data_IF_011508986720
#
_entry.id   IF_011508986720
#
_cell.length_a   1.000
_cell.length_b   1.000
_cell.length_c   1.000
_cell.angle_alpha   90.00
_cell.angle_beta   90.00
_cell.angle_gamma   90.00
#
_symmetry.space_group_name_H-M   'P 1'
#
loop_
_entity.id
_entity.type
_entity.pdbx_description
1 polymer ?
#
# COMPACT_ATOMS: atom_id res chain seq x y z
N UNK A 1 -26.34 -12.10 5.28
CA UNK A 1 -26.91 -12.15 4.49
C UNK A 1 -25.91 -12.83 2.49
N UNK A 2 -26.41 -13.62 2.28
CA UNK A 2 -25.54 -14.52 0.83
C UNK A 2 -26.33 -13.27 0.11
N UNK A 3 -24.78 -12.61 -0.60
CA UNK A 3 -25.39 -11.69 -1.64
C UNK A 3 -26.04 -12.56 -2.39
N UNK A 4 -27.33 -11.82 -3.85
CA UNK A 4 -28.27 -12.71 -4.62
C UNK A 4 -27.49 -12.64 -5.63
N UNK A 5 -27.40 -13.83 -6.68
CA UNK A 5 -26.83 -13.95 -8.04
C UNK A 5 -27.15 -12.89 -9.13
N UNK A 6 -28.46 -12.52 -9.13
CA UNK A 6 -28.41 -11.12 -9.39
C UNK A 6 -27.29 -9.77 -9.26
N UNK A 7 -27.35 -9.51 -7.67
CA UNK A 7 -26.04 -8.76 -7.44
C UNK A 7 -24.81 -9.20 -7.59
N UNK A 8 -24.39 -10.10 -7.76
CA UNK A 8 -23.33 -10.86 -8.34
C UNK A 8 -22.67 -10.09 -9.82
N UNK A 9 -24.46 -10.94 -10.46
CA UNK A 9 -23.87 -10.46 -12.35
C UNK A 9 -23.85 -8.98 -12.39
N UNK A 10 -24.87 -8.13 -11.47
CA UNK A 10 -24.98 -6.91 -11.99
C UNK A 10 -23.04 -6.08 -11.98
N UNK A 11 -22.62 -6.45 -10.12
CA UNK A 11 -21.31 -5.82 -10.15
C UNK A 11 -20.23 -6.32 -10.91
N UNK A 12 -20.33 -7.63 -11.65
CA UNK A 12 -19.42 -8.26 -12.61
C UNK A 12 -20.00 -7.97 -13.63
N UNK A 13 -21.18 -7.01 -14.33
CA UNK A 13 -21.46 -6.52 -15.69
C UNK A 13 -20.80 -4.86 -15.12
N UNK A 14 -20.75 -4.48 -14.00
CA UNK A 14 -20.44 -2.67 -13.91
C UNK A 14 -19.08 -2.68 -14.05
N UNK A 15 -17.96 -3.76 -13.34
CA UNK A 15 -16.71 -3.90 -13.48
C UNK A 15 -15.84 -4.15 -14.72
N UNK A 16 -16.61 -4.78 -15.51
CA UNK A 16 -16.62 -5.08 -17.09
C UNK A 16 -16.86 -3.60 -17.98
N UNK A 17 -17.65 -3.18 -17.10
CA UNK A 17 -18.37 -2.32 -18.32
C UNK A 17 -17.45 -0.52 -17.89
N UNK A 18 -16.99 -0.31 -16.70
CA UNK A 18 -15.82 0.46 -16.59
C UNK A 18 -14.49 0.39 -16.94
N UNK A 19 -13.85 -0.84 -16.99
CA UNK A 19 -12.88 -1.14 -17.59
C UNK A 19 -12.53 -1.51 -19.36
N UNK A 20 -13.85 -1.99 -19.73
CA UNK A 20 -14.01 -1.83 -21.37
C UNK A 20 -14.49 -0.95 -22.07
N UNK A 21 -15.21 -0.17 -21.31
CA UNK A 21 -15.35 1.55 -21.70
C UNK A 21 -17.07 1.04 -22.70
N UNK A 22 -17.64 -0.27 -22.64
CA UNK A 22 -18.72 -1.05 -23.02
C UNK A 22 -19.57 -1.61 -22.03
N UNK A 23 -21.20 -1.45 -22.27
CA UNK A 23 -21.63 -2.10 -21.48
C UNK A 23 -21.77 -3.72 -22.51
N UNK A 24 -21.60 -4.62 -21.38
CA UNK A 24 -21.17 -6.45 -21.40
C UNK A 24 -23.03 -7.04 -21.83
N UNK A 25 -22.66 -7.63 -23.14
CA UNK A 25 -24.05 -7.89 -23.59
C UNK A 25 -23.78 -9.73 -23.35
N UNK A 26 -23.27 -10.47 -23.15
CA UNK A 26 -22.64 -11.47 -22.57
C UNK A 26 -23.44 -12.17 -21.58
N UNK A 27 -23.75 -10.82 -20.50
CA UNK A 27 -24.25 -11.17 -18.90
C UNK A 27 -25.43 -11.51 -19.39
N UNK A 28 -25.74 -12.63 -18.10
CA UNK A 28 -27.30 -12.79 -17.68
C UNK A 28 -27.97 -11.59 -16.77
N UNK A 29 -27.96 -10.26 -17.91
CA UNK A 29 -28.60 -8.90 -17.10
C UNK A 29 -30.11 -8.85 -17.16
N UNK A 30 -31.26 -8.34 -16.37
CA UNK A 30 -32.21 -7.87 -16.54
C UNK A 30 -32.27 -6.37 -17.35
N UNK A 31 -33.19 -5.74 -18.18
CA UNK A 31 -33.25 -4.97 -18.95
C UNK A 31 -32.74 -3.68 -18.03
N UNK A 32 -33.61 -3.71 -16.50
CA UNK A 32 -33.07 -2.40 -16.00
C UNK A 32 -31.37 -2.04 -15.82
N UNK A 33 -30.90 -3.71 -15.50
CA UNK A 33 -29.85 -3.85 -15.03
C UNK A 33 -29.18 -3.32 -16.35
N UNK A 34 -29.35 -3.49 -17.55
CA UNK A 34 -28.70 -3.37 -18.48
C UNK A 34 -28.76 -1.47 -19.11
N UNK A 35 -30.00 -1.08 -18.26
CA UNK A 35 -29.70 0.33 -18.63
C UNK A 35 -28.53 1.29 -16.99
N UNK A 36 -28.88 0.56 -16.20
CA UNK A 36 -27.59 1.56 -15.02
C UNK A 36 -26.73 1.23 -15.80
N UNK A 37 -26.06 0.31 -15.93
CA UNK A 37 -24.74 -0.04 -16.56
C UNK A 37 -24.22 1.23 -17.89
N UNK A 38 -25.66 1.41 -19.03
CA UNK A 38 -25.71 2.34 -19.54
C UNK A 38 -25.60 3.75 -19.32
N UNK A 39 -26.10 4.20 -18.07
CA UNK A 39 -26.14 5.34 -17.56
C UNK A 39 -24.33 5.74 -16.79
N UNK A 40 -24.20 4.74 -15.91
CA UNK A 40 -22.75 4.75 -15.28
C UNK A 40 -21.96 4.75 -16.64
N UNK A 41 -22.05 4.01 -17.46
CA UNK A 41 -20.64 4.35 -18.82
C UNK A 41 -20.73 5.67 -19.30
N UNK A 42 -22.02 6.34 -19.41
CA UNK A 42 -22.01 7.91 -19.54
C UNK A 42 -21.67 8.57 -18.52
N UNK A 43 -21.88 8.51 -17.35
CA UNK A 43 -21.27 9.38 -16.24
C UNK A 43 -19.80 9.66 -16.23
N UNK A 44 -19.23 8.09 -16.57
CA UNK A 44 -18.19 7.78 -16.84
C UNK A 44 -17.05 8.67 -18.46
N UNK A 45 -18.10 8.48 -19.18
CA UNK A 45 -17.44 9.55 -19.93
C UNK A 45 -17.44 10.50 -20.24
N UNK A 46 -18.29 11.32 -19.19
CA UNK A 46 -18.98 12.67 -19.36
C UNK A 46 -18.00 12.65 -18.42
N UNK A 47 -17.22 12.33 -17.11
CA UNK A 47 -16.25 12.61 -16.24
C UNK A 47 -15.03 12.31 -16.55
N UNK A 48 -14.66 11.48 -17.51
CA UNK A 48 -13.18 11.29 -18.95
C UNK A 48 -13.17 12.57 -19.62
N UNK A 49 -14.27 12.66 -19.92
CA UNK A 49 -14.06 14.03 -21.22
C UNK A 49 -13.95 15.24 -19.87
N UNK A 50 -14.49 15.65 -19.03
CA UNK A 50 -14.50 16.52 -18.62
C UNK A 50 -13.23 16.76 -17.73
N UNK A 51 -12.97 15.49 -17.33
CA UNK A 51 -11.36 15.63 -16.91
C UNK A 51 -10.36 15.77 -17.84
N UNK A 52 -9.68 17.37 -17.96
CA UNK A 52 -8.90 17.65 -18.74
C UNK A 52 -7.46 16.35 -18.17
N UNK A 53 -6.78 15.83 -19.97
CA UNK A 53 -5.66 14.99 -19.85
C UNK A 53 -4.67 15.69 -18.51
N UNK A 54 -4.26 14.79 -17.49
CA UNK A 54 -3.09 15.81 -16.88
C UNK A 54 -2.09 15.42 -18.18
N UNK A 55 -1.60 16.88 -18.44
CA UNK A 55 0.07 17.12 -18.99
C UNK A 55 1.07 16.22 -18.35
N UNK A 56 1.08 15.18 -17.07
CA UNK A 56 1.75 15.03 -16.49
C UNK A 56 1.60 12.76 -16.71
N UNK A 57 2.89 12.57 -16.94
CA UNK A 57 2.47 10.90 -17.13
C UNK A 57 1.90 10.37 -15.72
N UNK A 58 0.76 9.79 -15.87
CA UNK A 58 0.30 9.08 -14.65
C UNK A 58 -0.23 9.08 -13.85
N UNK A 59 -1.15 9.78 -13.05
CA UNK A 59 -1.27 10.23 -11.71
C UNK A 59 -0.55 9.69 -10.76
N UNK A 60 1.39 10.64 -10.40
CA UNK A 60 1.50 10.22 -9.64
C UNK A 60 0.92 9.74 -8.20
N UNK A 61 1.13 7.99 -7.93
CA UNK A 61 0.95 8.29 -6.23
C UNK A 61 2.11 8.03 -5.92
N UNK A 62 2.48 9.35 -5.18
CA UNK A 62 3.96 9.23 -4.57
C UNK A 62 4.46 8.27 -4.14
N UNK A 63 5.21 7.40 -5.43
CA UNK A 63 6.08 6.22 -5.02
C UNK A 63 6.71 6.13 -3.75
N UNK A 64 5.91 6.36 -2.13
CA UNK A 64 6.11 6.22 -0.88
C UNK A 64 7.18 4.91 -1.14
N UNK A 65 8.29 4.68 -1.24
CA UNK A 65 9.03 3.54 -1.06
C UNK A 65 8.43 2.06 -0.22
N UNK A 66 8.02 1.11 -0.89
CA UNK A 66 7.51 0.23 -0.19
C UNK A 66 8.10 -0.22 1.71
N UNK A 67 9.40 0.67 1.68
CA UNK A 67 10.00 0.59 2.71
C UNK A 67 9.50 1.48 4.08
N UNK A 68 8.74 2.39 3.51
CA UNK A 68 8.22 3.11 4.36
C UNK A 68 7.00 2.84 5.02
N UNK A 69 7.46 3.06 6.39
CA UNK A 69 6.33 2.23 7.50
C UNK A 69 5.79 3.76 8.56
N UNK A 70 4.68 3.90 8.89
CA UNK A 70 4.01 4.53 9.46
C UNK A 70 4.26 4.09 10.95
N UNK A 71 5.67 4.06 11.44
CA UNK A 71 5.59 3.42 12.65
C UNK A 71 6.70 4.80 13.63
N UNK A 72 7.02 4.29 14.92
CA UNK A 72 7.77 5.60 15.95
C UNK A 72 9.13 4.95 15.71
N UNK A 73 10.49 5.74 16.01
CA UNK A 73 11.61 5.44 15.95
C UNK A 73 11.60 3.79 16.87
N UNK A 74 10.99 3.34 18.27
CA UNK A 74 11.09 2.26 18.67
C UNK A 74 10.34 0.97 17.90
N UNK A 75 9.08 1.36 17.29
CA UNK A 75 8.33 0.26 16.69
C UNK A 75 9.21 -0.28 15.33
N UNK A 76 10.08 1.17 14.85
CA UNK A 76 10.83 0.58 13.44
C UNK A 76 11.78 -0.37 13.60
N UNK A 77 11.97 -0.37 15.47
CA UNK A 77 14.01 -1.44 15.86
C UNK A 77 13.31 -2.09 16.10
N UNK A 78 11.97 -2.35 16.68
CA UNK A 78 11.62 -3.46 16.95
C UNK A 78 11.01 -4.12 15.62
N UNK A 79 10.76 -3.68 14.66
CA UNK A 79 9.91 -4.18 13.36
C UNK A 79 11.21 -4.82 12.16
N UNK A 80 12.84 -4.56 12.42
CA UNK A 80 14.07 -4.57 11.95
C UNK A 80 14.21 -5.84 12.18
N UNK A 81 14.04 -6.03 14.27
CA UNK A 81 14.53 -7.04 14.79
C UNK A 81 13.82 -8.27 14.24
N UNK A 82 11.92 -8.17 14.15
CA UNK A 82 11.22 -9.36 13.85
C UNK A 82 11.61 -9.72 12.52
N UNK A 83 12.43 -8.78 11.88
CA UNK A 83 11.69 -9.20 10.19
C UNK A 83 13.20 -9.49 9.91
N UNK A 84 14.18 -10.63 10.33
CA UNK A 84 15.53 -11.36 9.86
C UNK A 84 15.27 -11.66 8.33
N UNK A 85 16.54 -11.07 7.42
CA UNK A 85 16.68 -12.12 6.50
C UNK A 85 15.38 -11.27 4.95
N UNK A 86 14.74 -10.17 5.80
CA UNK A 86 13.90 -9.22 4.59
C UNK A 86 14.09 -8.42 4.39
N UNK A 87 15.59 -7.78 4.57
CA UNK A 87 15.93 -6.42 4.62
C UNK A 87 16.25 -5.69 6.12
N UNK A 88 16.84 -4.81 6.46
CA UNK A 88 16.97 -4.02 7.39
C UNK A 88 17.11 -2.64 7.42
N UNK A 89 16.38 -2.21 6.38
CA UNK A 89 16.15 -0.37 6.42
C UNK A 89 15.14 -0.23 6.23
N UNK A 90 14.35 0.79 7.15
CA UNK A 90 13.12 1.34 6.93
C UNK A 90 13.34 2.55 6.99
N UNK A 91 12.18 3.35 5.88
CA UNK A 91 11.84 4.81 6.53
C UNK A 91 10.35 4.85 6.99
N UNK A 92 10.66 5.87 7.98
CA UNK A 92 9.34 6.33 8.86
C UNK A 92 9.35 7.61 9.06
N UNK A 93 8.37 8.31 9.60
CA UNK A 93 8.11 9.51 10.08
C UNK A 93 9.45 10.40 11.38
N UNK A 94 9.23 11.28 11.16
CA UNK A 94 10.60 11.93 12.10
C UNK A 94 10.17 12.43 13.62
N UNK A 95 10.55 12.23 14.48
CA UNK A 95 9.69 12.13 15.72
C UNK A 95 9.52 13.87 15.86
N UNK A 96 9.31 14.75 15.62
CA UNK A 96 9.01 15.81 15.90
C UNK A 96 7.92 16.59 14.86
N UNK A 97 7.40 15.68 14.09
CA UNK A 97 6.49 16.02 13.02
C UNK A 97 6.91 16.44 11.59
N UNK A 98 8.11 16.84 11.63
CA UNK A 98 9.16 17.60 11.16
C UNK A 98 9.94 16.43 10.01
N UNK A 99 9.99 16.15 8.54
CA UNK A 99 10.76 15.41 7.99
C UNK A 99 10.56 13.98 7.87
N UNK A 100 11.50 13.13 7.55
CA UNK A 100 11.25 11.81 7.20
C UNK A 100 12.92 11.14 8.37
N UNK A 101 13.14 9.73 8.67
CA UNK A 101 14.10 8.81 9.23
C UNK A 101 14.18 7.80 8.90
N UNK A 102 15.52 7.39 8.54
CA UNK A 102 15.82 6.27 8.05
C UNK A 102 16.48 5.43 9.02
N UNK A 103 15.37 3.94 9.34
CA UNK A 103 16.15 3.34 10.95
C UNK A 103 16.96 2.29 9.90
N UNK A 104 17.95 1.51 10.30
CA UNK A 104 18.59 0.46 9.76
C UNK A 104 19.32 -0.35 10.99
N UNK A 105 19.46 -1.34 10.35
CA UNK A 105 19.83 -2.53 11.69
C UNK A 105 21.07 -3.51 11.07
N UNK A 106 22.18 -3.58 11.30
CA UNK A 106 23.19 -4.27 10.80
C UNK A 106 23.79 -5.43 12.14
N UNK A 107 24.26 -6.67 11.72
CA UNK A 107 24.98 -7.34 12.19
C UNK A 107 26.12 -7.55 11.86
N UNK A 108 27.38 -7.29 12.53
CA UNK A 108 29.07 -7.24 12.03
C UNK A 108 29.86 -7.68 13.24
N UNK A 109 30.03 -8.78 13.04
CA UNK A 109 30.91 -9.76 14.12
C UNK A 109 30.30 -9.92 15.48
N UNK A 110 29.06 -10.51 15.30
CA UNK A 110 28.02 -10.54 16.48
C UNK A 110 27.85 -9.49 17.13
N UNK A 111 27.95 -8.26 16.90
CA UNK A 111 27.56 -6.96 17.24
C UNK A 111 26.51 -6.06 16.36
N UNK A 112 25.00 -5.50 17.17
CA UNK A 112 24.29 -5.48 16.60
C UNK A 112 24.32 -4.29 16.55
N UNK A 113 24.24 -3.55 15.66
CA UNK A 113 24.65 -2.07 15.12
C UNK A 113 23.50 -1.05 14.36
N UNK A 114 22.71 -0.84 15.54
CA UNK A 114 21.40 -0.18 15.24
C UNK A 114 21.53 1.41 14.94
N UNK A 115 21.49 1.93 13.85
CA UNK A 115 21.09 3.10 13.32
C UNK A 115 19.93 4.31 13.04
N UNK A 116 20.18 5.26 13.40
CA UNK A 116 18.87 6.20 12.59
C UNK A 116 19.73 7.67 11.84
N UNK A 117 18.99 7.60 10.95
CA UNK A 117 19.70 8.84 9.81
C UNK A 117 18.66 9.85 10.16
N UNK A 118 18.29 11.36 10.28
CA UNK A 118 17.36 12.20 10.37
C UNK A 118 17.50 12.43 8.20
N UNK A 119 16.29 12.85 7.67
CA UNK A 119 16.37 13.28 6.52
C UNK A 119 15.19 14.27 6.50
N UNK A 120 15.95 15.46 6.04
CA UNK A 120 15.26 17.22 6.43
C UNK A 120 14.84 16.89 4.43
N UNK A 121 13.34 17.21 4.63
CA UNK A 121 12.35 17.86 3.83
C UNK A 121 13.01 18.86 3.22
N UNK A 122 13.26 19.40 2.27
CA UNK A 122 13.27 20.90 1.72
C UNK A 122 12.56 21.31 0.49
N UNK A 123 12.24 22.49 0.08
CA UNK A 123 11.18 22.64 -0.99
C UNK A 123 11.47 22.07 -2.13
N UNK A 124 12.28 21.47 -2.73
CA UNK A 124 12.66 20.28 -3.92
C UNK A 124 13.56 19.37 -3.61
N UNK A 125 13.17 18.53 -2.72
CA UNK A 125 13.54 17.14 -2.07
C UNK A 125 13.50 17.06 -0.54
N UNK A 126 14.71 16.22 -0.63
CA UNK A 126 15.44 15.48 0.78
C UNK A 126 16.41 16.47 0.69
N UNK A 127 17.44 16.36 2.30
CA UNK A 127 18.94 16.46 2.70
C UNK A 127 18.98 15.17 3.37
N UNK A 128 19.69 14.37 3.67
CA UNK A 128 20.43 13.23 4.07
C UNK A 128 21.12 14.03 5.53
N UNK A 129 21.04 14.00 6.51
CA UNK A 129 21.88 14.22 7.63
C UNK A 129 22.52 13.55 7.99
N UNK A 130 23.95 13.39 7.37
CA UNK A 130 25.36 12.44 7.59
C UNK A 130 26.19 13.72 6.77
N UNK A 131 27.96 13.08 7.66
CA UNK A 131 28.79 13.46 7.59
C UNK A 131 29.41 14.12 6.20
N UNK A 132 28.85 13.70 5.16
CA UNK A 132 28.89 14.68 4.21
C UNK A 132 27.16 14.74 3.47
N UNK A 133 26.77 15.86 3.80
CA UNK A 133 25.04 15.87 3.73
C UNK A 133 25.06 15.57 1.86
N UNK A 134 23.85 15.10 1.84
CA UNK A 134 23.43 14.38 0.25
C UNK A 134 22.06 14.93 -0.07
N UNK A 135 21.75 15.37 -0.85
CA UNK A 135 20.85 15.85 -1.72
C UNK A 135 19.60 14.98 -2.24
N UNK A 136 18.90 14.45 -2.29
CA UNK A 136 18.01 13.81 -3.50
C UNK A 136 17.27 14.62 -3.34
N UNK A 137 16.11 14.23 -4.84
CA UNK A 137 15.17 14.89 -5.39
C UNK A 137 13.80 13.93 -4.96
N UNK A 138 14.00 12.54 -4.51
CA UNK A 138 13.12 12.06 -3.87
C UNK A 138 13.27 11.06 -2.59
N UNK A 139 12.06 10.30 -1.78
CA UNK A 139 12.43 9.22 -1.33
C UNK A 139 13.30 8.05 -1.40
N UNK A 140 12.56 7.73 -3.06
CA UNK A 140 13.35 6.80 -3.71
C UNK A 140 14.71 7.20 -3.80
N UNK A 141 15.23 7.81 -3.70
CA UNK A 141 16.90 8.17 -4.14
C UNK A 141 17.27 8.17 -3.02
N UNK A 142 16.44 8.64 -1.47
CA UNK A 142 17.11 8.58 -0.47
C UNK A 142 17.32 6.93 0.26
N UNK A 143 16.58 5.80 -0.26
CA UNK A 143 16.98 4.65 -0.32
C UNK A 143 18.29 4.20 -1.31
N UNK A 144 18.22 4.36 -1.98
CA UNK A 144 18.95 4.52 -3.52
C UNK A 144 20.25 4.62 -2.50
N UNK A 145 20.50 6.13 -2.12
CA UNK A 145 21.64 6.48 -1.18
C UNK A 145 22.13 5.55 -0.43
N UNK A 146 21.08 4.90 0.49
CA UNK A 146 21.40 4.10 1.22
C UNK A 146 22.33 2.87 1.38
N UNK A 147 21.44 2.09 0.13
CA UNK A 147 21.47 0.53 -0.41
C UNK A 147 23.18 0.87 -1.42
N UNK A 148 23.23 2.15 -2.16
CA UNK A 148 24.56 2.14 -2.85
C UNK A 148 25.74 2.50 -2.09
N UNK A 149 25.65 3.24 -0.89
CA UNK A 149 26.60 4.01 0.24
C UNK A 149 27.17 2.35 0.80
N UNK A 150 26.17 1.80 1.33
CA UNK A 150 26.44 0.53 2.40
C UNK A 150 27.08 -0.89 1.32
N UNK A 151 26.97 -0.87 0.14
CA UNK A 151 27.20 -1.08 -0.41
C UNK A 151 26.61 -2.67 -0.96
N UNK A 152 24.98 -2.30 -0.69
CA UNK A 152 24.12 -3.55 -0.65
C UNK A 152 23.95 -4.16 0.60
N UNK A 153 24.88 -3.64 1.20
CA UNK A 153 24.97 -4.78 2.85
C UNK A 153 23.53 -3.79 3.57
N UNK A 154 22.88 -2.52 3.60
CA UNK A 154 21.72 -2.33 3.23
C UNK A 154 20.88 -2.65 2.34
N UNK A 155 20.23 -3.14 2.85
CA UNK A 155 18.14 -3.38 1.76
C UNK A 155 17.16 -2.94 2.40
N UNK A 156 16.19 -2.36 1.71
CA UNK A 156 14.80 -1.84 2.32
C UNK A 156 14.53 -3.16 2.34
N UNK A 157 13.53 -3.41 3.82
CA UNK A 157 12.46 -3.87 4.22
C UNK A 157 11.63 -3.90 3.55
N UNK A 158 11.16 -5.28 3.26
CA UNK A 158 9.61 -5.72 1.82
C UNK A 158 8.68 -5.73 3.25
N UNK A 159 6.97 -4.84 2.94
CA UNK A 159 6.37 -4.95 3.44
C UNK A 159 5.80 -6.59 2.97
N UNK A 160 5.28 -7.11 3.95
CA UNK A 160 4.53 -8.94 4.18
C UNK A 160 2.98 -7.80 4.07
N UNK A 161 2.23 -8.48 2.58
CA UNK A 161 1.20 -8.16 3.01
C UNK A 161 0.38 -9.80 2.85
N UNK A 162 -0.87 -9.43 4.16
CA UNK A 162 -1.20 -10.39 4.73
C UNK A 162 -2.32 -10.36 3.42
N UNK A 163 -2.19 -11.99 2.96
CA UNK A 163 -3.39 -12.14 2.01
C UNK A 163 -4.43 -12.40 2.13
N UNK A 164 -5.13 -12.30 4.06
CA UNK A 164 -6.07 -12.19 5.03
C UNK A 164 -6.73 -10.71 4.80
N UNK A 165 -7.48 -10.06 4.43
CA UNK A 165 -8.33 -8.89 4.77
C UNK A 165 -8.91 -8.98 6.11
N UNK A 166 -8.62 -8.17 6.65
CA UNK A 166 -8.89 -7.79 8.29
C UNK A 166 -9.91 -6.57 7.87
N UNK A 167 -10.94 -6.64 8.35
CA UNK A 167 -12.40 -5.49 8.09
C UNK A 167 -12.08 -4.95 9.59
N UNK A 168 -12.49 -3.95 9.66
CA UNK A 168 -12.97 -3.23 11.01
C UNK A 168 -14.05 -2.64 11.30
N UNK A 169 -15.03 -3.37 12.02
CA UNK A 169 -16.00 -3.24 12.27
C UNK A 169 -16.20 -2.47 13.18
N UNK A 170 -16.93 -0.64 12.97
CA UNK A 170 -16.77 -0.01 13.73
C UNK A 170 -18.34 -0.13 14.57
N UNK A 171 -18.70 -0.69 15.80
CA UNK A 171 -20.11 -1.07 16.13
C UNK A 171 -19.84 0.75 17.31
N UNK A 172 -21.36 1.09 17.02
CA UNK A 172 -21.13 2.82 16.57
C UNK A 172 -21.31 3.43 18.45
N UNK A 173 -21.47 2.58 19.17
CA UNK A 173 -21.54 2.57 20.94
C UNK A 173 -20.84 1.63 22.12
N UNK A 174 -19.24 1.42 21.45
CA UNK A 174 -18.85 1.11 22.58
C UNK A 174 -17.30 0.88 22.10
N UNK A 175 -16.36 1.89 22.30
CA UNK A 175 -14.89 1.41 22.14
C UNK A 175 -13.73 0.24 22.36
N UNK A 176 -14.37 -0.48 22.30
CA UNK A 176 -13.79 -2.26 22.26
C UNK A 176 -13.72 -2.56 20.32
N UNK A 177 -12.46 -1.99 20.04
CA UNK A 177 -11.96 -2.63 19.16
C UNK A 177 -11.76 -4.02 18.33
N UNK A 178 -13.13 -4.77 17.84
CA UNK A 178 -13.18 -6.63 17.83
C UNK A 178 -12.18 -6.73 16.42
N UNK A 179 -11.36 -7.55 16.33
CA UNK A 179 -10.63 -7.42 15.37
C UNK A 179 -11.55 -8.88 15.15
N UNK A 180 -12.01 -9.23 13.76
CA UNK A 180 -12.91 -10.15 13.21
C UNK A 180 -11.76 -10.77 11.89
N UNK A 181 -11.35 -11.81 12.44
CA UNK A 181 -10.44 -12.41 11.40
C UNK A 181 -11.27 -13.09 10.44
N UNK A 182 -11.63 -12.97 8.89
CA UNK A 182 -12.37 -14.10 8.32
C UNK A 182 -11.36 -15.20 7.72
N UNK A 183 -12.33 -15.99 8.39
CA UNK A 183 -11.11 -17.34 8.04
C UNK A 183 -11.64 -18.15 6.75
N UNK A 184 -10.67 -18.41 5.82
CA UNK A 184 -11.25 -19.25 4.71
C UNK A 184 -12.32 -20.12 4.77
N UNK A 185 -12.94 -20.26 3.91
CA UNK A 185 -14.49 -21.27 4.24
C UNK A 185 -13.32 -22.68 4.36
N UNK A 186 -13.68 -23.47 5.22
CA UNK A 186 -13.00 -24.55 5.30
C UNK A 186 -13.48 -25.76 4.18
N UNK A 187 -12.76 -26.36 3.65
CA UNK A 187 -13.01 -26.96 2.56
C UNK A 187 -14.01 -28.49 3.30
N UNK A 188 -14.73 -28.67 2.44
CA UNK A 188 -15.78 -29.49 2.21
C UNK A 188 -14.94 -30.84 2.81
N UNK A 189 -15.80 -31.55 4.03
CA UNK A 189 -15.26 -33.30 4.57
C UNK A 189 -15.67 -33.89 3.15
N UNK A 190 -14.58 -34.57 2.55
CA UNK A 190 -14.44 -35.71 1.49
C UNK A 190 -15.52 -36.80 1.76
N UNK A 191 -16.35 -37.14 1.01
CA UNK A 191 -17.15 -38.76 1.18
C UNK A 191 -16.16 -39.53 1.27
N UNK A 192 -16.18 -40.35 2.79
CA UNK A 192 -15.50 -41.73 2.61
C UNK A 192 -16.24 -42.77 1.57
N UNK A 193 -15.67 -43.83 1.29
CA UNK A 193 -15.50 -44.88 -0.21
C UNK A 193 -16.97 -45.82 0.74
#
# INVERSE_FOLDING_TARGET
QAESWEAQEMWRGFILTMVEMKVPTDLALLPGHLFQLSEALREELDRRATSRPPATPSRAVPRVPSCFFEVTRLEAEGLLERSVGRGNMVLRPGGHGQGVSVTTRQEMNGTVLLRHYRVNRVDQGYIIDVDTQHRCSSLAEVVQYFVESSKGSLQPLHREYSSRLEFVEMDGENAEETHRVCEPPQAAPTPQP
#
